data_IF_222079679650
#
_entry.id   IF_222079679650
#
_cell.length_a   1.000
_cell.length_b   1.000
_cell.length_c   1.000
_cell.angle_alpha   90.00
_cell.angle_beta   90.00
_cell.angle_gamma   90.00
#
_symmetry.space_group_name_H-M   'P 1'
#
loop_
_entity.id
_entity.type
_entity.pdbx_description
1 polymer ?
#
# COMPACT_ATOMS: atom_id res chain seq x y z
N UNK A 1 8.74 -5.79 -10.41
CA UNK A 1 8.40 -7.02 -10.29
C UNK A 1 8.71 -8.21 -10.93
N UNK A 2 8.55 -8.59 -12.32
CA UNK A 2 8.98 -9.66 -12.73
C UNK A 2 10.78 -9.27 -13.36
N UNK A 3 11.31 -8.60 -13.05
CA UNK A 3 12.61 -8.15 -13.44
C UNK A 3 13.69 -8.48 -11.91
N UNK A 4 12.59 -7.80 -10.96
CA UNK A 4 13.25 -8.19 -9.50
C UNK A 4 13.27 -9.87 -9.21
N UNK A 5 12.23 -10.29 -9.50
CA UNK A 5 12.11 -11.61 -9.27
C UNK A 5 12.56 -12.53 -10.04
N UNK A 6 12.58 -12.16 -11.65
CA UNK A 6 13.99 -12.96 -12.32
C UNK A 6 15.36 -12.65 -11.86
N UNK A 7 15.91 -11.78 -11.35
CA UNK A 7 16.98 -11.32 -10.82
C UNK A 7 17.34 -12.34 -9.51
N UNK A 8 16.26 -12.72 -9.35
CA UNK A 8 16.56 -13.45 -7.71
C UNK A 8 16.31 -15.03 -8.12
N UNK A 9 16.22 -15.43 -9.40
CA UNK A 9 16.60 -17.09 -9.94
C UNK A 9 17.26 -17.39 -9.21
N UNK A 10 18.47 -16.95 -9.53
CA UNK A 10 19.79 -18.05 -9.23
C UNK A 10 20.13 -17.98 -7.94
N UNK A 11 20.00 -17.05 -7.27
CA UNK A 11 19.55 -16.73 -5.56
C UNK A 11 19.02 -18.36 -5.17
N UNK A 12 17.75 -18.42 -5.37
CA UNK A 12 17.18 -19.37 -4.94
C UNK A 12 16.78 -20.50 -5.81
N UNK A 13 17.83 -21.17 -6.65
CA UNK A 13 17.89 -22.00 -7.23
C UNK A 13 16.44 -22.11 -8.10
N UNK A 14 16.04 -21.16 -8.93
CA UNK A 14 14.71 -21.56 -9.31
C UNK A 14 15.07 -21.20 -10.73
N UNK A 15 13.89 -22.07 -11.51
CA UNK A 15 14.51 -22.32 -12.79
C UNK A 15 13.40 -21.29 -13.93
N UNK A 16 12.12 -21.10 -13.28
CA UNK A 16 11.70 -20.35 -13.82
C UNK A 16 10.48 -19.59 -13.05
N UNK A 17 9.79 -18.15 -13.77
CA UNK A 17 8.76 -17.33 -13.11
C UNK A 17 6.94 -18.05 -12.85
N UNK A 18 6.28 -17.91 -12.45
CA UNK A 18 4.85 -17.88 -12.15
C UNK A 18 4.06 -17.01 -12.01
N UNK A 19 3.61 -16.52 -13.02
CA UNK A 19 1.94 -15.44 -12.05
C UNK A 19 0.85 -15.90 -12.18
N UNK A 20 -0.35 -15.53 -11.74
CA UNK A 20 -1.60 -15.53 -11.85
C UNK A 20 -2.41 -14.40 -12.56
N UNK A 21 -1.63 -14.11 -13.85
CA UNK A 21 -2.36 -13.14 -14.24
C UNK A 21 -2.92 -13.73 -15.65
N UNK A 22 -4.28 -12.80 -15.74
CA UNK A 22 -5.13 -13.39 -16.58
C UNK A 22 -5.25 -12.69 -17.93
N UNK A 23 -5.37 -12.66 -19.22
CA UNK A 23 -5.83 -12.14 -20.49
C UNK A 23 -6.65 -11.65 -20.42
N UNK A 24 -6.84 -10.20 -20.46
CA UNK A 24 -8.15 -9.68 -20.55
C UNK A 24 -8.54 -9.34 -19.38
N UNK A 25 -8.16 -10.06 -18.18
CA UNK A 25 -8.84 -8.87 -16.42
C UNK A 25 -8.86 -8.26 -16.04
N UNK A 26 -7.79 -7.34 -16.45
CA UNK A 26 -7.38 -5.66 -16.34
C UNK A 26 -7.03 -5.30 -17.46
N UNK A 27 -8.58 -4.39 -17.87
CA UNK A 27 -8.70 -3.76 -19.17
C UNK A 27 -6.97 -3.13 -19.35
N UNK A 28 -6.22 -2.65 -18.10
CA UNK A 28 -5.19 -1.18 -18.71
C UNK A 28 -3.95 -2.12 -18.61
N UNK A 29 -3.93 -3.30 -17.95
CA UNK A 29 -2.51 -4.01 -17.37
C UNK A 29 -2.57 -6.11 -18.29
N UNK A 30 -3.80 -6.06 -18.20
CA UNK A 30 -3.21 -7.45 -19.07
C UNK A 30 -3.91 -7.58 -20.18
N UNK A 31 -3.75 -6.93 -21.20
CA UNK A 31 -4.42 -6.84 -22.47
C UNK A 31 -2.77 -7.68 -22.94
N UNK A 32 -2.82 -8.94 -24.03
CA UNK A 32 -2.08 -9.32 -24.51
C UNK A 32 -0.59 -8.71 -25.07
N UNK A 33 -1.25 -7.65 -25.48
CA UNK A 33 0.16 -6.40 -26.02
C UNK A 33 0.80 -5.93 -24.49
N UNK A 34 0.21 -5.39 -23.73
CA UNK A 34 0.82 -5.48 -22.31
C UNK A 34 1.81 -6.56 -21.83
N UNK A 35 1.02 -7.39 -21.36
CA UNK A 35 1.88 -8.75 -21.01
C UNK A 35 2.92 -8.52 -21.36
N UNK A 36 3.05 -9.20 -22.75
CA UNK A 36 4.19 -8.80 -23.69
C UNK A 36 5.37 -7.75 -23.53
N UNK A 37 5.12 -6.49 -23.82
CA UNK A 37 5.43 -5.66 -22.95
C UNK A 37 6.66 -5.76 -21.88
N UNK A 38 5.80 -6.15 -20.83
CA UNK A 38 6.10 -5.90 -19.39
C UNK A 38 7.05 -7.21 -19.24
N UNK A 39 6.60 -8.05 -20.23
CA UNK A 39 7.70 -9.76 -20.28
C UNK A 39 8.90 -9.28 -20.80
N UNK A 40 9.23 -8.29 -21.98
CA UNK A 40 10.56 -8.27 -22.69
C UNK A 40 10.92 -6.98 -21.46
N UNK A 41 10.48 -6.37 -21.19
CA UNK A 41 10.96 -5.39 -20.02
C UNK A 41 11.77 -5.70 -18.61
N UNK A 42 11.05 -6.67 -18.81
CA UNK A 42 11.95 -7.71 -17.33
C UNK A 42 12.90 -8.46 -17.54
N UNK A 43 13.18 -8.28 -18.87
CA UNK A 43 14.06 -9.69 -19.92
C UNK A 43 14.16 -10.61 -19.21
N UNK A 44 12.70 -11.50 -18.70
CA UNK A 44 12.85 -12.73 -17.93
C UNK A 44 11.64 -13.28 -19.00
N UNK A 45 11.11 -12.49 -20.00
CA UNK A 45 10.12 -13.18 -20.86
C UNK A 45 9.96 -14.49 -21.45
N UNK A 46 10.70 -15.27 -21.36
CA UNK A 46 10.88 -16.19 -22.20
C UNK A 46 11.06 -17.67 -20.82
N UNK A 47 11.27 -16.74 -19.67
CA UNK A 47 11.01 -17.68 -18.15
C UNK A 47 9.96 -17.72 -17.63
N UNK A 48 8.79 -16.76 -17.69
CA UNK A 48 7.25 -16.45 -17.21
C UNK A 48 6.58 -16.42 -18.37
N UNK A 49 5.98 -17.93 -17.24
CA UNK A 49 4.82 -19.21 -17.22
C UNK A 49 2.97 -18.10 -16.77
N UNK A 50 2.11 -18.47 -17.11
CA UNK A 50 1.02 -17.75 -16.57
C UNK A 50 0.12 -19.31 -16.37
N UNK A 51 0.09 -19.93 -15.53
CA UNK A 51 -0.73 -20.87 -15.41
C UNK A 51 -2.46 -20.70 -15.96
N UNK A 52 -2.71 -19.62 -15.49
CA UNK A 52 -4.23 -19.17 -15.45
C UNK A 52 -4.73 -19.45 -16.92
N UNK A 53 -3.79 -18.84 -17.62
CA UNK A 53 -4.09 -18.16 -19.34
C UNK A 53 -3.36 -18.66 -20.54
N UNK A 54 -2.34 -20.00 -19.94
CA UNK A 54 -0.79 -19.85 -20.74
C UNK A 54 -1.47 -20.80 -22.06
N UNK A 55 -2.54 -21.02 -22.18
CA UNK A 55 -2.81 -21.75 -23.12
C UNK A 55 -3.43 -20.57 -24.81
N UNK A 56 -3.09 -19.12 -24.13
CA UNK A 56 -3.60 -18.37 -25.06
C UNK A 56 -2.49 -17.34 -25.12
N UNK A 57 -1.47 -17.38 -25.07
CA UNK A 57 -0.17 -17.12 -24.79
C UNK A 57 1.10 -18.18 -25.70
N UNK A 58 1.98 -17.29 -26.07
CA UNK A 58 3.10 -17.95 -26.78
C UNK A 58 3.57 -19.28 -25.77
N UNK A 59 4.57 -20.09 -26.15
CA UNK A 59 5.17 -20.53 -25.37
C UNK A 59 6.24 -20.07 -24.92
N UNK A 60 6.35 -20.71 -23.74
CA UNK A 60 8.16 -20.17 -23.10
C UNK A 60 8.72 -21.21 -23.15
N UNK A 61 9.96 -21.20 -22.68
CA UNK A 61 11.21 -22.05 -22.00
C UNK A 61 10.76 -23.52 -21.24
N UNK A 62 9.80 -22.93 -20.30
CA UNK A 62 9.57 -23.96 -19.54
C UNK A 62 8.85 -24.97 -20.29
N UNK A 63 7.72 -24.29 -21.05
CA UNK A 63 7.08 -25.38 -21.59
C UNK A 63 7.99 -25.76 -22.86
N UNK A 64 8.50 -25.39 -23.94
CA UNK A 64 9.03 -25.88 -25.10
C UNK A 64 9.99 -27.00 -24.89
N UNK A 65 10.53 -27.06 -23.06
CA UNK A 65 11.90 -28.17 -23.00
C UNK A 65 11.16 -29.12 -21.54
N UNK A 66 9.75 -28.91 -22.34
CA UNK A 66 9.09 -30.13 -21.32
C UNK A 66 8.96 -29.52 -19.53
N UNK A 67 9.69 -28.92 -19.05
CA UNK A 67 9.54 -28.82 -17.37
C UNK A 67 8.29 -28.22 -16.78
N UNK A 68 7.37 -27.96 -17.99
CA UNK A 68 6.12 -27.76 -17.49
C UNK A 68 5.11 -28.54 -18.11
N UNK A 69 4.28 -29.25 -18.30
CA UNK A 69 3.08 -29.85 -19.05
C UNK A 69 1.96 -28.52 -19.27
N UNK A 70 1.83 -28.27 -20.81
CA UNK A 70 1.18 -27.27 -20.98
C UNK A 70 -0.76 -27.94 -21.21
N UNK A 71 -0.56 -29.13 -20.78
CA UNK A 71 -2.25 -29.48 -20.95
C UNK A 71 -3.10 -29.25 -19.47
N UNK A 72 -1.79 -29.02 -18.33
CA UNK A 72 -2.21 -28.70 -17.02
C UNK A 72 -2.51 -27.07 -16.95
N UNK A 73 -2.24 -26.24 -17.71
CA UNK A 73 -2.29 -25.13 -18.24
C UNK A 73 -3.69 -24.65 -18.57
N UNK A 74 -4.57 -23.80 -18.14
CA UNK A 74 -5.23 -22.81 -18.28
C UNK A 74 -5.96 -21.93 -19.60
N UNK A 75 -6.90 -21.56 -20.05
CA UNK A 75 -7.63 -20.70 -21.02
C UNK A 75 -8.26 -19.54 -20.41
N UNK A 76 -7.51 -19.80 -19.29
CA UNK A 76 -9.02 -18.55 -18.38
C UNK A 76 -8.79 -17.27 -19.22
N UNK A 77 -9.86 -16.60 -19.62
CA UNK A 77 -9.49 -14.91 -20.44
C UNK A 77 -10.79 -13.80 -19.94
N UNK A 78 -11.11 -12.45 -20.40
CA UNK A 78 -11.65 -11.89 -20.22
C UNK A 78 -11.81 -10.94 -18.63
N UNK A 79 -12.89 -10.63 -18.31
CA UNK A 79 -13.14 -9.93 -16.86
C UNK A 79 -13.79 -10.42 -16.11
N UNK A 80 -14.25 -11.60 -16.14
CA UNK A 80 -15.47 -12.18 -15.04
C UNK A 80 -14.20 -13.33 -14.50
N UNK A 81 -14.49 -13.57 -13.39
CA UNK A 81 -13.53 -14.31 -12.20
C UNK A 81 -13.77 -15.65 -11.84
N UNK A 82 -15.59 -15.66 -12.66
CA UNK A 82 -16.22 -17.52 -12.03
C UNK A 82 -15.62 -18.31 -12.13
N UNK A 83 -14.30 -18.76 -13.43
CA UNK A 83 -13.49 -20.02 -13.39
C UNK A 83 -12.98 -19.92 -12.36
N UNK A 84 -11.90 -18.65 -12.19
CA UNK A 84 -11.06 -18.65 -10.97
C UNK A 84 -11.76 -19.10 -9.57
N UNK A 85 -12.66 -18.83 -9.27
CA UNK A 85 -13.55 -18.91 -7.99
C UNK A 85 -14.10 -20.35 -8.02
N UNK A 86 -14.58 -20.82 -8.98
CA UNK A 86 -14.58 -22.14 -8.98
C UNK A 86 -13.41 -23.35 -8.79
N UNK A 87 -12.28 -22.89 -9.49
CA UNK A 87 -10.79 -23.17 -9.33
C UNK A 87 -10.35 -23.44 -8.00
N UNK A 88 -10.79 -22.12 -7.49
CA UNK A 88 -10.49 -22.30 -5.83
C UNK A 88 -11.47 -22.96 -4.77
N UNK A 89 -12.73 -23.27 -5.20
CA UNK A 89 -13.12 -23.85 -4.62
C UNK A 89 -12.95 -25.78 -4.53
N UNK A 90 -12.77 -25.80 -5.89
CA UNK A 90 -12.12 -27.48 -6.60
C UNK A 90 -11.05 -27.58 -5.55
N UNK A 91 -10.00 -26.66 -5.37
CA UNK A 91 -8.38 -26.27 -4.77
C UNK A 91 -9.09 -26.54 -3.43
N UNK A 92 -9.73 -26.42 -2.76
CA UNK A 92 -10.23 -25.81 -1.60
C UNK A 92 -9.36 -24.82 -0.81
N UNK A 93 -9.58 -23.60 -1.54
CA UNK A 93 -8.77 -22.46 -1.74
C UNK A 93 -9.65 -21.64 -0.85
N UNK A 94 -9.77 -21.42 0.75
CA UNK A 94 -10.45 -20.78 1.25
C UNK A 94 -10.40 -19.12 1.42
N UNK A 95 -8.97 -18.85 1.63
CA UNK A 95 -8.81 -17.92 1.61
C UNK A 95 -7.74 -16.68 0.19
N UNK A 96 -8.38 -16.04 -0.25
CA UNK A 96 -7.81 -15.09 -1.54
C UNK A 96 -8.42 -14.10 -0.61
N UNK A 97 -7.40 -12.90 -1.05
CA UNK A 97 -7.86 -11.41 -1.13
C UNK A 97 -8.93 -11.07 -1.86
N UNK A 98 -9.67 -9.86 -1.67
CA UNK A 98 -10.26 -9.95 -2.76
C UNK A 98 -9.84 -8.41 -3.53
N UNK A 99 -10.73 -8.31 -4.80
CA UNK A 99 -10.09 -7.53 -5.95
C UNK A 99 -9.18 -6.58 -5.19
N UNK A 100 -8.24 -5.62 -5.06
CA UNK A 100 -7.58 -4.68 -4.42
C UNK A 100 -7.86 -3.49 -5.55
N UNK A 101 -8.23 -2.02 -5.02
CA UNK A 101 -8.22 -1.01 -5.98
C UNK A 101 -6.71 -0.92 -5.89
N UNK A 102 -6.04 -1.09 -6.74
CA UNK A 102 -5.17 -0.73 -7.03
C UNK A 102 -3.66 -1.08 -6.06
N UNK A 103 -2.67 -0.58 -6.69
CA UNK A 103 -1.36 -0.90 -5.40
C UNK A 103 -1.45 0.16 -5.23
N UNK A 104 -1.48 0.95 -3.94
CA UNK A 104 -1.14 2.21 -3.02
C UNK A 104 -0.11 2.99 -3.61
N UNK A 105 1.53 2.52 -3.84
CA UNK A 105 2.48 2.74 -5.21
C UNK A 105 1.78 3.54 -6.45
N UNK A 106 1.08 3.92 -6.73
CA UNK A 106 0.35 4.03 -8.04
C UNK A 106 -0.94 5.76 -7.06
N UNK A 107 -0.97 5.69 -6.25
CA UNK A 107 -1.35 7.08 -5.32
C UNK A 107 -0.41 8.07 -5.15
N UNK A 108 -0.45 9.07 -5.86
CA UNK A 108 0.79 10.04 -6.41
C UNK A 108 0.71 10.22 -4.98
N UNK A 109 -0.03 10.73 -3.75
CA UNK A 109 -0.12 11.44 -2.78
C UNK A 109 0.47 10.12 -1.40
N UNK A 110 0.28 8.89 -1.75
CA UNK A 110 0.69 8.22 -0.54
C UNK A 110 2.06 8.25 -0.66
N UNK A 111 2.97 8.02 -2.10
CA UNK A 111 3.53 7.93 -2.80
C UNK A 111 4.93 8.66 -2.29
N UNK A 112 3.95 10.30 -2.47
CA UNK A 112 5.12 11.65 -1.98
C UNK A 112 5.30 11.65 -0.39
N UNK A 113 4.29 10.82 0.28
CA UNK A 113 4.30 10.60 1.70
C UNK A 113 5.51 9.47 2.24
N UNK A 114 5.34 8.07 1.63
CA UNK A 114 6.46 7.05 1.48
C UNK A 114 7.87 7.78 1.23
N UNK A 115 8.31 8.67 0.03
CA UNK A 115 8.74 8.94 -0.19
C UNK A 115 9.97 10.33 1.19
N UNK A 116 9.15 11.11 1.61
CA UNK A 116 9.36 11.42 3.04
C UNK A 116 9.30 10.80 4.11
N UNK A 117 8.74 9.54 4.17
CA UNK A 117 9.83 8.82 5.36
C UNK A 117 10.79 8.32 4.98
N UNK A 118 10.76 7.74 3.95
CA UNK A 118 12.67 7.09 3.49
C UNK A 118 13.47 8.39 3.38
N UNK A 119 13.01 9.56 3.15
CA UNK A 119 14.29 10.41 2.90
C UNK A 119 13.94 11.21 4.55
N UNK A 120 13.48 10.90 5.08
CA UNK A 120 14.16 10.88 7.37
C UNK A 120 14.00 9.62 7.19
N UNK A 121 14.78 8.83 6.90
CA UNK A 121 15.04 7.24 7.72
C UNK A 121 13.49 7.02 8.70
N UNK A 122 12.15 7.07 8.66
CA UNK A 122 11.26 6.84 9.40
C UNK A 122 10.35 5.52 9.18
N UNK A 123 11.01 4.80 8.52
CA UNK A 123 10.48 3.67 8.17
C UNK A 123 10.30 2.65 8.52
N UNK A 124 9.76 2.60 10.01
CA UNK A 124 9.45 1.73 10.52
C UNK A 124 8.42 1.34 10.51
N UNK A 125 7.60 0.19 10.61
CA UNK A 125 6.36 -0.55 10.88
C UNK A 125 5.09 0.40 11.22
N UNK A 126 5.15 1.30 12.14
CA UNK A 126 4.20 1.84 12.77
C UNK A 126 3.59 3.06 11.93
N UNK A 127 5.04 3.75 11.48
CA UNK A 127 5.40 4.81 10.42
C UNK A 127 5.03 4.15 9.02
N UNK A 128 5.07 3.25 8.76
CA UNK A 128 4.49 2.91 7.57
C UNK A 128 3.06 2.58 7.11
N UNK A 129 2.21 1.80 8.22
CA UNK A 129 1.18 1.37 8.35
C UNK A 129 0.17 2.98 8.43
N UNK A 130 1.01 3.77 9.39
CA UNK A 130 -0.08 5.41 9.55
C UNK A 130 0.08 6.11 8.30
N UNK A 131 1.00 5.67 7.07
CA UNK A 131 0.52 6.10 5.76
C UNK A 131 -0.64 6.07 4.95
N UNK A 132 -1.32 5.26 5.57
CA UNK A 132 -2.74 4.41 4.88
C UNK A 132 -3.79 5.96 5.49
N UNK A 133 -2.93 6.73 6.70
CA UNK A 133 -4.60 7.50 7.54
C UNK A 133 -3.63 8.80 7.07
N UNK A 134 -5.28 10.09 7.28
CA UNK A 134 -5.06 11.15 7.70
C UNK A 134 -4.35 11.75 6.66
N UNK A 135 -3.87 13.15 7.02
CA UNK A 135 -3.37 14.07 6.51
C UNK A 135 -1.86 14.06 7.06
N UNK A 136 -0.71 14.27 5.88
CA UNK A 136 0.62 14.50 6.64
C UNK A 136 0.77 15.20 6.57
N UNK A 137 1.97 16.14 7.38
CA UNK A 137 2.27 17.48 7.06
C UNK A 137 3.66 17.21 7.89
N UNK A 138 4.93 17.50 7.66
CA UNK A 138 5.95 17.32 7.63
C UNK A 138 6.42 18.89 8.58
N UNK A 139 6.12 19.16 9.85
CA UNK A 139 6.88 20.05 10.24
C UNK A 139 8.05 20.62 10.75
N UNK A 140 9.47 19.50 10.80
CA UNK A 140 10.92 19.66 11.23
C UNK A 140 11.02 18.34 10.63
N UNK A 141 12.63 18.32 10.39
CA UNK A 141 13.26 17.06 10.08
C UNK A 141 13.03 15.80 10.51
N UNK A 142 12.81 16.02 11.57
CA UNK A 142 12.42 15.01 12.65
C UNK A 142 10.90 14.80 13.16
N UNK A 143 9.83 15.93 12.82
CA UNK A 143 8.28 15.61 13.67
C UNK A 143 7.40 16.14 12.37
N UNK A 144 6.47 14.58 12.32
CA UNK A 144 5.21 14.68 11.72
C UNK A 144 4.08 14.95 12.15
N UNK A 145 3.16 15.86 11.91
CA UNK A 145 1.89 15.83 12.14
C UNK A 145 1.03 14.75 11.39
N UNK A 146 -0.10 14.00 11.53
CA UNK A 146 -0.96 13.28 10.80
C UNK A 146 -2.29 14.02 11.74
N UNK A 147 -3.25 14.25 10.62
CA UNK A 147 -4.27 14.54 10.93
C UNK A 147 -5.14 13.58 10.13
N UNK A 148 -6.67 12.90 11.29
CA UNK A 148 -7.06 12.23 10.65
C UNK A 148 -8.37 12.93 9.91
N UNK A 149 -8.92 12.08 8.68
CA UNK A 149 -9.79 12.79 8.06
C UNK A 149 -11.40 12.31 8.31
N UNK A 150 -11.58 11.45 8.93
CA UNK A 150 -12.67 10.75 9.37
C UNK A 150 -12.93 10.15 10.86
N UNK A 151 -14.12 9.68 11.62
CA UNK A 151 -14.48 9.18 12.78
C UNK A 151 -13.24 7.79 12.50
N UNK A 152 -13.72 7.02 11.12
CA UNK A 152 -12.69 5.61 11.04
C UNK A 152 -11.51 5.55 11.37
N UNK A 153 -10.74 6.99 10.57
CA UNK A 153 -9.41 6.94 10.90
C UNK A 153 -9.19 7.50 11.86
N UNK A 154 -9.90 8.23 12.75
CA UNK A 154 -9.42 8.74 13.64
C UNK A 154 -9.00 7.38 14.85
N UNK A 155 -9.76 6.49 14.76
CA UNK A 155 -10.34 5.16 15.44
C UNK A 155 -8.83 4.12 15.19
N UNK A 156 -8.56 4.03 14.04
CA UNK A 156 -7.52 3.62 13.49
C UNK A 156 -6.00 3.61 13.65
N UNK A 157 -5.82 5.38 13.86
CA UNK A 157 -4.72 5.97 14.36
C UNK A 157 -4.63 5.89 15.61
N UNK A 158 -5.74 6.20 16.25
CA UNK A 158 -5.39 5.61 17.98
C UNK A 158 -5.41 4.17 18.22
N UNK A 159 -5.54 3.27 17.46
CA UNK A 159 -4.88 1.94 17.69
C UNK A 159 -3.60 1.64 17.38
N UNK A 160 -3.02 1.76 16.05
CA UNK A 160 -1.91 2.07 15.75
C UNK A 160 -0.81 2.58 16.66
N UNK A 161 -0.79 3.76 17.02
CA UNK A 161 -0.27 5.03 17.77
C UNK A 161 -0.13 4.46 19.27
N UNK A 162 1.00 4.21 20.16
CA UNK A 162 1.15 5.18 20.93
C UNK A 162 1.83 5.98 21.26
N UNK A 163 1.69 7.18 21.94
CA UNK A 163 2.56 8.44 21.87
C UNK A 163 1.70 9.74 22.02
N UNK A 164 2.25 10.75 21.20
CA UNK A 164 1.81 12.15 21.05
C UNK A 164 0.25 12.76 20.42
N UNK A 165 -0.40 12.92 21.22
CA UNK A 165 -1.72 13.37 20.31
C UNK A 165 -1.93 14.84 20.66
N UNK A 166 -2.71 15.20 19.48
CA UNK A 166 -3.35 16.66 19.07
C UNK A 166 -4.76 16.26 19.45
N UNK A 167 -5.49 16.93 20.32
CA UNK A 167 -6.55 16.47 20.33
C UNK A 167 -7.37 18.28 20.87
N UNK A 168 -8.71 18.61 20.52
CA UNK A 168 -9.45 19.97 21.21
C UNK A 168 -9.92 19.18 22.18
N UNK A 169 -9.77 19.93 23.14
CA UNK A 169 -10.50 19.33 24.26
C UNK A 169 -11.94 19.54 24.63
N UNK A 170 -12.61 20.35 24.22
CA UNK A 170 -14.14 21.04 24.45
C UNK A 170 -14.96 20.44 23.08
N UNK A 171 -14.26 20.43 22.03
CA UNK A 171 -14.78 20.24 20.61
C UNK A 171 -14.78 18.85 19.67
N UNK A 172 -15.81 17.73 19.30
CA UNK A 172 -15.60 16.83 18.75
C UNK A 172 -14.80 17.32 17.38
N UNK A 173 -13.60 16.26 16.75
CA UNK A 173 -12.92 16.76 15.74
C UNK A 173 -12.43 15.41 15.32
N UNK A 174 -11.33 15.73 14.61
CA UNK A 174 -10.13 14.92 14.09
C UNK A 174 -9.24 14.66 15.11
N UNK A 175 -8.05 13.57 15.27
CA UNK A 175 -7.37 13.41 15.65
C UNK A 175 -5.97 13.86 14.99
N UNK A 176 -5.50 14.42 15.91
CA UNK A 176 -3.88 14.52 15.27
C UNK A 176 -2.80 13.72 16.06
N UNK A 177 -1.85 13.31 15.53
CA UNK A 177 -0.49 12.65 15.90
C UNK A 177 0.16 13.09 15.14
N UNK A 178 1.17 13.55 16.74
CA UNK A 178 2.72 13.90 16.28
C UNK A 178 3.15 12.55 16.06
N UNK A 179 4.34 12.22 15.35
CA UNK A 179 5.24 11.32 14.74
C UNK A 179 6.58 11.72 15.04
N UNK A 180 7.21 11.25 15.41
CA UNK A 180 8.53 11.47 15.34
C UNK A 180 9.38 11.97 17.08
N UNK A 181 10.08 12.64 16.74
CA UNK A 181 10.72 13.59 17.80
C UNK A 181 10.20 15.07 17.67
N UNK A 182 9.60 15.84 18.62
CA UNK A 182 8.88 17.12 18.55
C UNK A 182 9.09 17.96 19.29
N UNK A 183 10.73 17.94 19.79
CA UNK A 183 10.48 18.56 20.93
C UNK A 183 10.73 20.58 21.44
N UNK A 184 10.48 21.19 20.13
CA UNK A 184 10.62 22.38 19.70
C UNK A 184 9.13 23.18 20.12
N UNK A 185 9.22 24.20 20.70
CA UNK A 185 8.11 24.71 20.82
C UNK A 185 7.33 25.20 19.20
N UNK A 186 7.92 25.83 18.84
CA UNK A 186 7.37 26.33 17.64
C UNK A 186 7.09 25.48 16.63
N UNK A 187 7.55 24.71 16.54
CA UNK A 187 7.01 23.22 15.89
C UNK A 187 5.48 22.33 16.45
N UNK A 188 5.67 23.06 18.09
CA UNK A 188 4.76 22.77 18.38
C UNK A 188 3.15 23.61 17.86
N UNK A 189 3.70 24.59 18.37
CA UNK A 189 2.86 25.84 18.14
C UNK A 189 2.04 25.46 16.21
N UNK A 190 2.93 25.19 15.35
CA UNK A 190 2.86 25.22 13.82
C UNK A 190 1.71 24.06 13.78
N UNK A 191 2.21 22.97 14.69
CA UNK A 191 0.99 21.57 14.71
C UNK A 191 -0.42 21.92 15.12
N UNK A 192 -0.52 22.78 16.39
CA UNK A 192 -1.70 22.87 16.43
C UNK A 192 -2.45 24.34 15.51
N UNK A 193 -1.97 25.32 15.02
CA UNK A 193 -2.04 26.04 14.31
C UNK A 193 -2.67 25.15 12.94
N UNK A 194 -2.09 24.49 12.46
CA UNK A 194 -2.30 23.40 11.53
C UNK A 194 -3.98 22.40 12.28
N UNK A 195 -3.25 22.07 13.13
CA UNK A 195 -4.70 20.96 13.38
C UNK A 195 -5.75 21.72 13.50
N UNK A 196 -5.70 23.12 13.98
CA UNK A 196 -6.79 23.98 14.67
C UNK A 196 -8.07 23.83 12.78
N UNK A 197 -6.70 24.72 11.39
CA UNK A 197 -7.48 24.94 10.71
C UNK A 197 -7.94 23.67 10.01
N UNK A 198 -7.83 22.03 10.50
CA UNK A 198 -8.30 20.90 10.06
C UNK A 198 -9.46 20.91 10.81
N UNK A 199 -9.78 21.65 11.71
CA UNK A 199 -10.91 21.18 12.12
C UNK A 199 -12.26 21.68 12.01
N UNK A 200 -13.12 20.85 11.25
CA UNK A 200 -14.33 21.51 10.86
C UNK A 200 -15.08 22.21 11.31
N UNK A 201 -15.56 21.90 12.67
CA UNK A 201 -16.22 22.75 13.48
C UNK A 201 -15.77 23.47 14.57
N UNK A 202 -14.75 24.03 14.27
CA UNK A 202 -13.65 24.69 15.29
C UNK A 202 -13.97 26.18 15.12
N UNK A 203 -14.34 26.87 16.30
CA UNK A 203 -14.31 28.58 16.53
C UNK A 203 -13.17 28.83 16.02
N UNK A 204 -13.28 30.52 15.80
CA UNK A 204 -11.83 31.15 15.28
C UNK A 204 -10.94 30.94 16.38
N UNK A 205 -10.85 30.59 17.61
CA UNK A 205 -10.18 30.39 19.46
C UNK A 205 -10.88 28.99 19.79
N UNK A 206 -9.96 28.49 20.53
CA UNK A 206 -10.59 27.60 21.30
C UNK A 206 -9.00 27.05 21.77
N UNK A 207 -8.97 26.19 22.71
CA UNK A 207 -8.24 25.45 23.15
C UNK A 207 -7.92 24.05 22.56
N UNK A 208 -6.35 23.53 22.18
CA UNK A 208 -6.03 22.20 21.86
C UNK A 208 -4.85 21.85 22.79
N UNK A 209 -5.10 20.54 22.91
CA UNK A 209 -4.04 19.82 23.50
C UNK A 209 -3.06 19.14 23.46
N UNK A 210 -2.06 19.01 23.61
CA UNK A 210 -0.74 18.65 23.15
C UNK A 210 -0.81 17.18 24.13
N UNK A 211 -1.21 15.89 23.82
CA UNK A 211 -1.21 14.82 25.33
C UNK A 211 -0.69 13.65 24.84
N UNK A 212 0.53 13.26 25.67
CA UNK A 212 1.42 12.11 25.57
C UNK A 212 0.73 10.84 26.58
N UNK A 213 0.56 9.62 25.75
CA UNK A 213 0.00 8.86 26.63
C UNK A 213 1.17 8.71 28.05
N UNK A 214 0.76 8.73 29.12
CA UNK A 214 1.35 9.06 30.41
C UNK A 214 1.20 10.32 31.25
N UNK A 215 0.87 11.82 29.92
CA UNK A 215 1.04 13.18 30.84
C UNK A 215 0.51 14.06 29.66
N UNK A 216 -0.36 14.58 30.58
CA UNK A 216 -1.09 16.15 29.98
C UNK A 216 -0.20 16.82 30.21
N UNK A 217 0.18 17.75 29.21
CA UNK A 217 0.71 19.22 29.91
C UNK A 217 -0.31 20.00 29.01
N UNK A 218 -1.30 20.52 29.52
CA UNK A 218 -1.94 21.94 28.90
C UNK A 218 -1.32 23.00 28.39
N UNK A 219 -1.58 23.85 27.57
CA UNK A 219 -0.59 24.41 26.96
C UNK A 219 -2.24 25.01 26.18
#
# INVERSE_FOLDING_TARGET
MFKMAGDMLEELGAHYLVSGEVVGQRPMSQRKDAMNRVGKLSGYRDLLVRPLSQKLLRDTKPILENWVDKADMLDISGRGRYRQLALAQELGIKNFPAPAGGCLLTDRNYSLRLKDLMQHKQTDLLNMELLKYGRHFRLSHSCKLIIGRDESENRKMEDLHAGTYVKALDIAGPLGILSGKCDDPDVHKLALDIFWYYHPKAPAEGKTVITTDGDSAEH
#
